data_IF_341334656909
#
_entry.id   IF_341334656909
#
_cell.length_a   1.000
_cell.length_b   1.000
_cell.length_c   1.000
_cell.angle_alpha   90.00
_cell.angle_beta   90.00
_cell.angle_gamma   90.00
#
_symmetry.space_group_name_H-M   'P 1'
#
loop_
_entity.id
_entity.type
_entity.pdbx_description
1 polymer ?
#
# COMPACT_ATOMS: atom_id res chain seq x y z
N UNK A 1 -63.14 13.76 -65.91
CA UNK A 1 -61.78 13.61 -66.43
C UNK A 1 -60.83 13.30 -65.66
N UNK A 2 -60.18 12.68 -64.20
CA UNK A 2 -59.68 12.94 -63.42
C UNK A 2 -58.78 12.31 -63.02
N UNK A 3 -57.60 13.27 -62.95
CA UNK A 3 -56.03 12.76 -63.03
C UNK A 3 -55.69 12.28 -60.94
N UNK A 4 -55.41 11.50 -60.86
CA UNK A 4 -54.59 10.87 -59.82
C UNK A 4 -53.29 11.30 -59.75
N UNK A 5 -53.17 12.12 -58.89
CA UNK A 5 -51.53 11.83 -58.23
C UNK A 5 -51.37 10.94 -57.02
N UNK A 6 -50.29 10.39 -57.71
CA UNK A 6 -50.16 9.47 -56.84
C UNK A 6 -48.56 9.89 -55.75
N UNK A 7 -49.05 10.36 -54.73
CA UNK A 7 -47.90 10.61 -53.61
C UNK A 7 -47.13 9.88 -53.22
N UNK A 8 -45.82 9.35 -53.46
CA UNK A 8 -44.58 8.54 -53.15
C UNK A 8 -44.01 9.08 -52.19
N UNK A 9 -44.63 8.83 -50.37
CA UNK A 9 -43.60 9.21 -49.69
C UNK A 9 -42.33 7.99 -49.58
N UNK A 10 -41.25 9.00 -49.81
CA UNK A 10 -39.59 8.22 -49.63
C UNK A 10 -39.20 8.41 -47.82
N UNK A 11 -39.47 7.50 -47.03
CA UNK A 11 -39.25 7.81 -45.92
C UNK A 11 -37.59 7.44 -45.86
N UNK A 12 -36.82 8.30 -45.59
CA UNK A 12 -35.45 8.11 -45.22
C UNK A 12 -35.47 7.39 -43.95
N UNK A 13 -35.04 6.06 -43.34
CA UNK A 13 -34.48 5.64 -42.13
C UNK A 13 -32.85 6.63 -41.95
N UNK A 14 -32.74 7.22 -40.72
CA UNK A 14 -31.34 7.42 -40.37
C UNK A 14 -31.22 6.58 -39.12
N UNK A 15 -30.43 5.67 -39.81
CA UNK A 15 -29.61 4.54 -39.06
C UNK A 15 -28.66 5.56 -37.96
N UNK A 16 -28.78 5.91 -36.77
CA UNK A 16 -27.91 6.20 -36.06
C UNK A 16 -26.92 4.83 -35.56
N UNK A 17 -25.84 4.85 -36.01
CA UNK A 17 -25.02 4.28 -35.29
C UNK A 17 -23.82 4.62 -34.24
N UNK A 18 -24.95 3.73 -32.87
CA UNK A 18 -24.43 3.62 -31.81
C UNK A 18 -23.07 3.29 -31.35
N UNK A 19 -22.14 3.88 -31.12
CA UNK A 19 -20.81 3.94 -30.80
C UNK A 19 -20.93 3.37 -29.33
N UNK A 20 -20.77 1.97 -29.46
CA UNK A 20 -20.92 1.60 -27.98
C UNK A 20 -19.27 2.00 -27.69
N UNK A 21 -18.69 2.12 -26.67
CA UNK A 21 -17.43 2.24 -25.75
C UNK A 21 -16.82 1.23 -25.69
N UNK A 22 -15.78 0.78 -26.39
CA UNK A 22 -15.22 -0.25 -26.23
C UNK A 22 -14.64 -0.50 -24.68
N UNK A 23 -15.17 -1.29 -23.46
CA UNK A 23 -14.62 -1.19 -21.99
C UNK A 23 -12.71 -1.98 -22.67
N UNK A 24 -11.99 -1.84 -22.46
CA UNK A 24 -10.51 -2.54 -22.58
C UNK A 24 -10.66 -2.97 -21.01
N UNK A 25 -10.47 -4.13 -20.96
CA UNK A 25 -10.27 -5.35 -20.23
C UNK A 25 -9.30 -4.75 -19.49
N UNK A 26 -9.04 -4.04 -18.23
CA UNK A 26 -8.42 -3.51 -16.81
C UNK A 26 -7.80 -5.07 -16.78
N UNK A 27 -6.58 -5.85 -16.71
CA UNK A 27 -5.75 -6.56 -16.50
C UNK A 27 -5.75 -6.36 -14.74
N UNK A 28 -6.85 -7.34 -14.67
CA UNK A 28 -6.58 -7.26 -12.62
C UNK A 28 -5.18 -8.28 -12.30
N UNK A 29 -4.54 -7.35 -12.00
CA UNK A 29 -2.84 -7.96 -11.20
C UNK A 29 -4.09 -9.49 -9.83
N UNK A 30 -3.31 -10.49 -9.81
CA UNK A 30 -3.43 -11.22 -9.17
C UNK A 30 -2.81 -10.72 -7.75
N UNK A 31 -3.26 -10.39 -6.42
CA UNK A 31 -2.41 -10.04 -5.54
C UNK A 31 -1.44 -11.14 -4.96
N UNK A 32 -0.44 -10.36 -4.49
CA UNK A 32 0.79 -10.98 -3.80
C UNK A 32 0.66 -10.67 -2.23
N UNK A 33 1.29 -12.59 -1.88
CA UNK A 33 1.56 -12.47 -0.11
C UNK A 33 2.99 -12.04 -0.28
N UNK A 34 3.02 -11.12 0.65
CA UNK A 34 4.51 -10.77 1.42
C UNK A 34 5.12 -10.71 2.70
N UNK A 35 6.09 -11.48 3.10
CA UNK A 35 6.67 -11.69 4.24
C UNK A 35 7.31 -10.70 5.22
N UNK A 36 7.04 -10.82 6.38
CA UNK A 36 7.78 -9.57 7.15
C UNK A 36 8.03 -10.57 8.68
N UNK A 37 9.54 -10.29 8.65
CA UNK A 37 9.90 -11.43 9.76
C UNK A 37 10.67 -10.61 11.34
N UNK A 38 9.40 -10.77 12.63
CA UNK A 38 9.60 -10.31 13.52
C UNK A 38 10.87 -11.04 14.37
N UNK A 39 12.46 -10.05 14.02
CA UNK A 39 13.30 -11.03 14.72
C UNK A 39 13.98 -10.32 15.94
N UNK A 40 14.87 -10.75 16.83
CA UNK A 40 15.83 -10.20 18.19
C UNK A 40 16.79 -9.67 17.45
N UNK A 41 17.29 -10.77 16.67
CA UNK A 41 18.81 -10.09 15.97
C UNK A 41 18.79 -10.54 14.02
N UNK A 42 19.27 -9.63 13.88
CA UNK A 42 19.03 -9.60 12.07
C UNK A 42 20.47 -10.95 11.98
N UNK A 43 20.17 -11.86 10.74
CA UNK A 43 20.18 -13.05 10.84
C UNK A 43 22.06 -12.64 10.06
N UNK A 44 22.68 -11.80 9.57
CA UNK A 44 23.79 -11.56 8.68
C UNK A 44 24.41 -10.32 9.40
N UNK A 45 23.97 -9.62 10.26
CA UNK A 45 23.98 -8.67 11.20
C UNK A 45 23.94 -8.23 12.45
N UNK A 46 24.81 -9.30 13.24
CA UNK A 46 24.05 -9.67 15.05
C UNK A 46 24.15 -8.15 16.06
N UNK A 47 24.82 -6.68 15.05
CA UNK A 47 24.54 -5.65 16.19
C UNK A 47 22.77 -5.42 15.69
N UNK A 48 22.28 -5.17 14.45
CA UNK A 48 20.72 -5.09 14.56
C UNK A 48 19.82 -6.06 15.20
N UNK A 49 19.47 -5.36 15.79
CA UNK A 49 18.87 -6.41 17.05
C UNK A 49 17.35 -5.71 17.37
N UNK A 50 15.83 -6.03 17.35
CA UNK A 50 14.53 -5.79 17.63
C UNK A 50 14.07 -5.45 16.39
N UNK A 51 14.36 -6.13 15.26
CA UNK A 51 14.35 -5.22 14.01
C UNK A 51 12.84 -6.39 13.03
N UNK A 52 12.11 -5.77 12.32
CA UNK A 52 11.62 -6.30 10.90
C UNK A 52 12.49 -6.67 10.24
N UNK A 53 12.59 -7.68 9.30
CA UNK A 53 12.87 -7.76 8.37
C UNK A 53 12.40 -8.33 6.92
N UNK A 54 11.51 -8.03 5.96
CA UNK A 54 12.99 -6.59 5.53
C UNK A 54 12.10 -5.23 6.70
N UNK A 55 13.01 -4.33 6.54
CA UNK A 55 12.19 -3.00 7.44
C UNK A 55 11.46 -2.16 6.40
N UNK A 56 11.86 -2.22 4.99
CA UNK A 56 11.18 -1.51 3.75
C UNK A 56 10.46 -2.34 2.82
N UNK A 57 9.74 -2.79 2.70
CA UNK A 57 8.87 -3.76 1.78
C UNK A 57 7.65 -2.42 0.40
N UNK A 58 8.05 -2.44 -0.35
CA UNK A 58 7.23 -2.04 -1.71
C UNK A 58 6.32 -2.79 -2.46
N UNK A 59 5.23 -2.42 -2.38
CA UNK A 59 3.67 -3.89 -2.55
C UNK A 59 2.98 -3.00 -3.11
N UNK A 60 1.98 -4.08 -4.00
CA UNK A 60 1.06 -3.07 -4.90
C UNK A 60 -0.85 -3.38 -4.04
N UNK A 61 -1.77 -2.15 -4.54
CA UNK A 61 -2.62 -2.31 -4.11
C UNK A 61 -3.57 -3.73 -4.23
N UNK A 62 -3.64 -4.24 -2.71
CA UNK A 62 -4.41 -5.47 -2.65
C UNK A 62 -3.62 -6.33 -2.31
N UNK A 63 -2.38 -6.17 -2.23
CA UNK A 63 -1.58 -7.08 -1.39
C UNK A 63 -1.82 -7.36 -0.21
N UNK A 64 -1.63 -8.69 0.45
CA UNK A 64 -1.49 -8.87 1.83
C UNK A 64 0.31 -8.67 1.93
N UNK A 65 0.69 -8.15 3.51
CA UNK A 65 1.62 -8.40 4.28
C UNK A 65 1.58 -8.98 5.32
N UNK A 66 2.14 -10.31 5.55
CA UNK A 66 1.86 -10.64 6.73
C UNK A 66 3.24 -10.98 7.60
N UNK A 67 3.11 -10.48 8.99
CA UNK A 67 3.36 -9.91 9.64
C UNK A 67 4.01 -11.63 10.68
N UNK A 68 5.42 -12.29 10.61
CA UNK A 68 5.56 -13.50 10.83
C UNK A 68 5.73 -13.12 12.93
N UNK A 69 5.57 -14.03 13.49
CA UNK A 69 5.77 -14.30 14.85
C UNK A 69 6.63 -15.10 15.07
N UNK A 70 8.10 -14.93 13.93
CA UNK A 70 9.48 -15.85 14.06
C UNK A 70 10.16 -15.82 15.33
N UNK A 71 10.29 -15.24 16.25
CA UNK A 71 10.84 -14.87 17.06
C UNK A 71 9.71 -14.45 18.81
N UNK A 72 10.02 -14.97 19.77
CA UNK A 72 8.88 -14.17 20.78
C UNK A 72 9.57 -12.59 21.29
N UNK A 73 8.26 -12.39 21.66
CA UNK A 73 8.03 -10.46 22.24
C UNK A 73 8.02 -9.32 21.44
N UNK A 74 7.43 -9.73 20.38
CA UNK A 74 7.09 -8.89 18.97
C UNK A 74 5.68 -8.76 18.35
N UNK A 75 4.85 -7.45 18.42
CA UNK A 75 3.88 -7.89 17.06
C UNK A 75 4.19 -6.58 16.49
N UNK A 76 3.28 -6.18 15.26
CA UNK A 76 3.03 -5.50 14.45
C UNK A 76 2.60 -4.36 14.45
N UNK A 77 2.24 -3.27 14.91
CA UNK A 77 1.05 -2.06 14.94
C UNK A 77 1.73 -1.32 14.01
N UNK A 78 -0.03 -0.60 13.32
CA UNK A 78 0.15 0.92 12.34
C UNK A 78 0.90 2.06 13.21
N UNK A 79 1.43 3.09 13.05
CA UNK A 79 1.73 4.10 13.33
C UNK A 79 0.81 5.52 13.18
N UNK A 80 0.24 6.05 13.98
CA UNK A 80 -1.04 6.68 13.78
C UNK A 80 -0.24 8.11 13.75
N UNK A 81 -1.03 8.93 12.20
CA UNK A 81 -0.21 9.76 11.58
C UNK A 81 0.60 8.94 10.02
N UNK A 82 0.59 7.99 10.23
CA UNK A 82 1.46 7.59 9.44
C UNK A 82 1.50 6.47 8.47
N UNK A 83 -0.25 6.29 8.57
CA UNK A 83 -1.51 5.69 6.98
C UNK A 83 -1.65 6.77 6.20
N UNK A 84 -1.66 5.74 4.91
CA UNK A 84 -2.68 6.87 3.92
C UNK A 84 -4.37 6.97 4.95
N UNK A 85 -4.98 8.41 4.13
CA UNK A 85 -6.45 8.63 4.23
C UNK A 85 -7.10 7.47 3.73
N UNK A 86 -8.14 6.73 4.44
CA UNK A 86 -9.11 5.56 4.44
C UNK A 86 -8.34 4.62 4.26
N UNK A 87 -7.19 4.88 4.62
CA UNK A 87 -6.63 2.92 5.20
C UNK A 87 -6.91 2.70 6.67
N UNK A 88 -6.91 1.07 6.83
CA UNK A 88 -7.14 0.83 8.17
C UNK A 88 -5.74 0.58 8.77
N UNK A 89 -6.32 1.06 10.22
CA UNK A 89 -5.08 0.24 10.85
C UNK A 89 -5.38 -0.69 11.26
N UNK A 90 -4.06 -1.25 12.21
CA UNK A 90 -3.63 -2.06 12.46
C UNK A 90 -2.90 -2.41 13.98
N UNK A 91 -3.28 -2.89 14.74
CA UNK A 91 -2.88 -3.69 16.39
C UNK A 91 -2.69 -5.54 16.32
N UNK A 92 -1.69 -5.96 16.61
CA UNK A 92 -1.48 -7.26 16.42
C UNK A 92 -1.16 -7.64 17.65
N UNK A 93 -1.57 -8.56 18.14
CA UNK A 93 -0.73 -9.03 19.67
C UNK A 93 0.44 -9.41 19.84
N UNK A 94 1.24 -9.35 20.79
CA UNK A 94 2.11 -10.08 20.67
C UNK A 94 2.72 -11.36 20.81
N UNK A 95 3.26 -11.83 19.89
CA UNK A 95 3.92 -13.41 20.03
C UNK A 95 2.52 -14.03 18.53
N UNK A 96 1.67 -13.00 18.13
CA UNK A 96 0.98 -13.10 17.12
C UNK A 96 1.03 -12.85 15.71
N UNK A 97 0.70 -13.62 15.14
CA UNK A 97 1.07 -13.31 13.09
C UNK A 97 -0.46 -12.44 13.08
N UNK A 98 0.18 -11.31 11.76
CA UNK A 98 -1.23 -10.91 11.78
C UNK A 98 -1.09 -10.52 9.83
N UNK A 99 -1.91 -10.58 9.16
CA UNK A 99 -2.28 -10.32 7.99
C UNK A 99 -2.93 -9.02 7.27
N UNK A 100 -2.46 -8.12 6.98
CA UNK A 100 -2.54 -6.95 6.61
C UNK A 100 -2.96 -6.88 4.84
N UNK A 101 -4.02 -6.96 4.47
CA UNK A 101 -4.01 -6.38 3.04
C UNK A 101 -4.31 -4.93 2.85
N UNK A 102 -3.51 -4.60 1.96
CA UNK A 102 -3.16 -2.55 1.68
C UNK A 102 -3.49 -2.01 0.86
N UNK A 103 -5.07 -1.46 0.49
CA UNK A 103 -5.65 -1.38 -0.92
C UNK A 103 -5.24 0.10 -1.42
N UNK A 104 -5.08 0.99 -0.39
CA UNK A 104 -4.81 2.34 -0.54
C UNK A 104 -3.29 2.54 -0.88
N UNK A 105 -2.64 3.11 -1.99
CA UNK A 105 -1.15 4.06 -2.47
C UNK A 105 -1.09 4.48 -1.09
N UNK A 106 0.19 4.71 -0.62
CA UNK A 106 1.27 5.30 0.23
C UNK A 106 2.23 4.86 1.36
N UNK A 107 2.15 5.69 1.89
CA UNK A 107 3.31 5.26 3.06
C UNK A 107 2.60 4.67 4.04
N UNK A 108 2.85 3.66 4.76
CA UNK A 108 2.96 2.77 6.19
C UNK A 108 3.53 2.93 6.85
N UNK A 109 3.73 3.43 7.94
CA UNK A 109 4.81 3.21 8.97
C UNK A 109 4.07 2.53 10.23
N UNK A 110 5.02 1.83 10.62
CA UNK A 110 4.98 0.54 11.14
C UNK A 110 5.82 -0.05 12.42
N UNK A 111 5.00 -0.68 14.04
CA UNK A 111 6.16 -0.30 14.72
C UNK A 111 5.78 -1.69 15.60
N UNK A 112 6.88 -2.40 16.59
CA UNK A 112 7.07 -3.45 17.53
C UNK A 112 6.48 -2.28 18.48
N UNK A 113 5.24 -2.56 19.44
CA UNK A 113 4.87 -2.10 20.48
C UNK A 113 5.44 -1.72 21.97
N UNK A 114 6.41 -2.87 22.26
CA UNK A 114 7.26 -3.47 23.37
C UNK A 114 8.65 -2.84 22.71
N UNK A 115 8.94 -2.88 21.73
CA UNK A 115 10.22 -2.37 21.28
C UNK A 115 10.68 -1.27 20.45
N UNK A 116 9.87 -0.52 20.51
CA UNK A 116 9.15 1.15 19.67
C UNK A 116 10.30 1.72 19.87
N UNK A 117 10.51 1.91 21.30
CA UNK A 117 11.98 3.15 21.86
C UNK A 117 12.92 2.32 21.63
N UNK A 118 13.48 1.18 21.03
CA UNK A 118 14.41 0.99 20.86
C UNK A 118 15.10 0.99 19.55
N UNK A 119 13.97 1.16 18.94
CA UNK A 119 13.93 1.09 17.37
C UNK A 119 13.56 0.48 16.48
N UNK A 120 12.40 -0.66 16.66
CA UNK A 120 12.05 -1.34 15.90
C UNK A 120 10.72 -1.31 15.74
N UNK A 121 10.76 -0.75 14.24
CA UNK A 121 10.25 0.46 13.22
C UNK A 121 10.17 -0.11 11.75
N UNK A 122 9.15 -0.19 11.19
CA UNK A 122 9.36 -0.50 9.56
C UNK A 122 8.31 0.67 8.85
N UNK A 123 8.61 0.29 7.19
CA UNK A 123 8.00 0.85 6.46
C UNK A 123 7.38 0.18 5.46
N UNK A 124 5.98 -0.09 4.87
CA UNK A 124 5.19 -1.01 4.00
C UNK A 124 4.64 0.37 3.09
N UNK A 125 5.46 0.52 1.57
CA UNK A 125 5.21 1.45 0.97
C UNK A 125 4.39 1.07 -0.12
N UNK A 126 2.59 1.23 -0.42
CA UNK A 126 1.87 0.61 -1.53
C UNK A 126 2.14 1.79 -2.55
N UNK A 127 2.72 0.91 -3.81
CA UNK A 127 2.41 1.97 -4.91
C UNK A 127 1.36 1.74 -6.13
N UNK A 128 1.34 3.08 -6.65
CA UNK A 128 -0.02 3.61 -7.27
C UNK A 128 -0.56 4.88 -7.32
N UNK A 129 -1.19 4.72 -7.57
CA UNK A 129 -1.57 7.02 -8.02
C UNK A 129 -2.11 7.37 -6.45
N UNK A 130 -1.66 8.28 -6.37
CA UNK A 130 -1.54 8.87 -5.04
C UNK A 130 -0.57 8.61 -3.85
N UNK A 131 0.39 7.92 -4.12
CA UNK A 131 1.10 7.19 -3.45
C UNK A 131 1.60 8.37 -2.57
N UNK A 132 2.02 9.48 -3.06
CA UNK A 132 2.93 10.50 -2.20
C UNK A 132 2.01 11.62 -1.94
N UNK A 133 0.50 11.01 -1.37
CA UNK A 133 -0.38 12.16 -1.22
C UNK A 133 -0.19 12.35 0.53
N UNK A 134 0.51 11.16 0.93
CA UNK A 134 0.43 11.15 2.40
C UNK A 134 2.19 11.31 2.97
N UNK A 135 3.12 11.32 2.14
CA UNK A 135 4.59 10.86 1.93
C UNK A 135 5.08 12.15 3.40
N UNK A 136 5.08 13.87 2.67
CA UNK A 136 4.72 14.73 3.84
C UNK A 136 4.74 14.39 4.58
N UNK A 137 3.59 14.15 5.03
CA UNK A 137 2.80 14.37 6.48
C UNK A 137 3.24 12.85 7.44
N UNK A 138 3.66 11.92 6.62
CA UNK A 138 4.32 10.40 7.19
C UNK A 138 5.92 10.94 7.52
N UNK A 139 6.14 11.80 7.01
CA UNK A 139 7.92 12.16 7.21
C UNK A 139 7.91 13.18 8.03
N UNK A 140 6.52 13.99 8.10
CA UNK A 140 6.88 14.72 9.73
C UNK A 140 5.94 14.37 10.99
N UNK A 141 6.10 13.54 11.02
CA UNK A 141 5.36 12.48 12.13
C UNK A 141 6.72 12.48 13.12
N UNK A 142 6.44 12.98 14.42
CA UNK A 142 7.55 13.08 15.39
C UNK A 142 7.61 11.51 15.69
N UNK A 143 8.80 10.97 15.93
CA UNK A 143 9.40 9.78 16.35
C UNK A 143 9.93 10.07 17.87
N UNK A 144 10.32 8.87 18.50
CA UNK A 144 10.85 9.51 20.12
C UNK A 144 11.92 7.87 19.54
N UNK A 145 12.69 8.08 20.96
CA UNK A 145 13.81 7.43 20.94
C UNK A 145 14.78 6.79 19.88
N UNK A 146 15.42 5.55 19.75
CA UNK A 146 16.03 4.83 18.45
C UNK A 146 14.83 5.41 17.25
N UNK A 147 13.64 5.07 17.41
CA UNK A 147 12.51 4.80 16.39
C UNK A 147 13.34 6.08 15.51
N UNK A 148 13.66 7.61 16.28
CA UNK A 148 14.16 8.63 15.24
C UNK A 148 14.80 8.50 14.34
N UNK A 149 15.97 7.97 14.30
CA UNK A 149 17.43 7.26 13.85
C UNK A 149 16.78 6.07 13.09
N UNK A 150 15.88 5.34 13.27
CA UNK A 150 15.94 4.40 12.84
C UNK A 150 14.52 4.58 11.31
N UNK A 151 13.96 5.52 11.31
CA UNK A 151 13.37 6.46 10.49
C UNK A 151 13.83 7.02 9.77
N UNK A 152 15.11 7.98 10.05
CA UNK A 152 16.04 8.66 9.10
C UNK A 152 16.55 7.53 8.05
N UNK A 153 16.74 6.24 8.85
CA UNK A 153 17.98 5.71 8.00
C UNK A 153 16.56 4.61 6.84
N UNK A 154 15.65 4.62 6.92
CA UNK A 154 13.94 4.02 6.55
C UNK A 154 13.84 4.66 5.22
N UNK A 155 14.27 6.21 5.66
CA UNK A 155 13.62 7.40 4.37
C UNK A 155 14.82 7.33 3.43
N UNK A 156 15.96 7.34 4.19
CA UNK A 156 17.19 7.21 3.07
C UNK A 156 17.10 5.73 2.36
N UNK A 157 16.90 4.61 2.99
CA UNK A 157 16.66 3.23 1.94
C UNK A 157 15.30 3.66 1.18
N UNK A 158 14.38 4.10 1.44
CA UNK A 158 12.61 4.28 0.44
C UNK A 158 13.63 5.46 -0.61
N UNK A 159 14.41 6.34 -0.22
CA UNK A 159 14.80 7.63 -1.60
C UNK A 159 16.07 6.38 -2.43
N UNK A 160 16.77 5.39 -1.70
CA UNK A 160 17.93 4.50 -2.80
C UNK A 160 16.85 3.32 -3.55
N UNK A 161 15.86 2.86 -2.91
CA UNK A 161 14.34 1.88 -3.35
C UNK A 161 14.07 2.82 -4.87
N UNK A 162 14.32 4.48 -5.31
CA UNK A 162 13.31 5.08 -6.03
C UNK A 162 11.77 5.45 -5.89
N UNK A 163 11.41 5.24 -4.28
CA UNK A 163 10.28 4.97 -3.80
C UNK A 163 9.60 7.07 -3.80
N UNK A 164 10.92 7.94 -3.87
CA UNK A 164 10.46 9.17 -3.63
C UNK A 164 10.08 10.13 -4.30
N UNK A 165 9.61 9.20 -5.81
CA UNK A 165 9.07 10.17 -6.80
C UNK A 165 10.31 10.90 -7.98
#
# INVERSE_FOLDING_TARGET
>A
MSSLLSRRRTLALAGAAAVAPLATPRLVRAATAHEVQMLNVHPEDRRRRMIFLPRVLAVQPGDTVTFLATERGHNSASLDGMIPEGAEAWDGAINEEISVTLEVPGFYGYQCTPHYSTGMVGLVVVQGDGMMDNFAAAQEVRQRGRAAAAFDEIWAEVAEMGLTG
#
